data_IF_031069425472
#
_entry.id   IF_031069425472
#
_cell.length_a   1.000
_cell.length_b   1.000
_cell.length_c   1.000
_cell.angle_alpha   90.00
_cell.angle_beta   90.00
_cell.angle_gamma   90.00
#
_symmetry.space_group_name_H-M   'P 1'
#
loop_
_entity.id
_entity.type
_entity.pdbx_description
1 polymer ?
#
# COMPACT_ATOMS: atom_id res chain seq x y z
N UNK A 1 -30.34 -1.33 23.94
CA UNK A 1 -29.87 -2.12 23.20
C UNK A 1 -27.75 -2.64 23.12
N UNK A 2 -27.17 -3.23 24.27
CA UNK A 2 -25.68 -3.10 23.66
C UNK A 2 -25.55 -3.75 22.98
N UNK A 3 -25.06 -3.39 21.66
CA UNK A 3 -24.65 -4.09 20.10
C UNK A 3 -23.01 -4.49 20.95
N UNK A 4 -23.00 -5.42 21.47
CA UNK A 4 -21.51 -6.07 21.63
C UNK A 4 -20.30 -5.85 20.66
N UNK A 5 -19.30 -4.95 20.46
CA UNK A 5 -18.19 -4.80 19.81
C UNK A 5 -18.11 -6.28 19.39
N UNK A 6 -17.92 -6.86 17.55
CA UNK A 6 -17.67 -7.93 17.06
C UNK A 6 -16.15 -8.08 17.12
N UNK A 7 -15.39 -7.55 17.57
CA UNK A 7 -13.96 -7.58 17.62
C UNK A 7 -13.79 -8.05 19.22
N UNK A 8 -14.63 -7.63 20.35
CA UNK A 8 -14.56 -8.11 21.50
C UNK A 8 -15.51 -9.47 22.23
N UNK A 9 -15.97 -10.01 20.97
CA UNK A 9 -16.73 -10.92 20.59
C UNK A 9 -16.11 -12.50 20.53
N UNK A 10 -15.12 -11.78 18.79
CA UNK A 10 -14.42 -12.77 18.61
C UNK A 10 -13.45 -13.33 19.57
N UNK A 11 -12.47 -12.42 20.40
CA UNK A 11 -11.54 -12.20 21.35
C UNK A 11 -11.95 -13.26 22.91
N UNK A 12 -12.98 -13.19 22.93
CA UNK A 12 -13.87 -14.30 23.96
C UNK A 12 -14.51 -15.58 23.23
N UNK A 13 -14.61 -15.65 22.12
CA UNK A 13 -14.97 -16.71 21.33
C UNK A 13 -13.11 -17.81 21.19
N UNK A 14 -12.33 -16.92 21.01
CA UNK A 14 -11.03 -17.37 21.05
C UNK A 14 -10.25 -17.79 22.08
N UNK A 15 -10.55 -17.08 23.45
CA UNK A 15 -10.58 -17.43 24.73
C UNK A 15 -11.19 -18.69 25.16
N UNK A 16 -12.23 -19.24 24.38
CA UNK A 16 -13.17 -19.94 25.12
C UNK A 16 -12.72 -21.59 25.53
N UNK A 17 -13.04 -22.52 26.44
CA UNK A 17 -12.46 -23.19 26.66
C UNK A 17 -12.70 -24.96 26.22
N UNK A 18 -13.79 -23.98 24.68
CA UNK A 18 -13.93 -25.40 23.89
C UNK A 18 -13.48 -25.13 22.32
N UNK A 19 -12.70 -26.26 22.51
CA UNK A 19 -11.60 -26.11 21.68
C UNK A 19 -12.27 -25.98 20.17
N UNK A 20 -13.16 -26.25 20.03
CA UNK A 20 -14.15 -26.26 18.56
C UNK A 20 -14.48 -25.03 18.40
N UNK A 21 -14.64 -24.29 19.40
CA UNK A 21 -15.07 -22.64 19.31
C UNK A 21 -14.06 -21.75 19.10
N UNK A 22 -13.01 -22.34 19.75
CA UNK A 22 -11.88 -21.91 19.67
C UNK A 22 -10.62 -21.44 18.53
N UNK A 23 -11.12 -22.78 18.04
CA UNK A 23 -10.54 -23.17 16.73
C UNK A 23 -11.35 -22.52 15.08
N UNK A 24 -12.60 -22.53 15.24
CA UNK A 24 -13.26 -22.32 14.33
C UNK A 24 -13.51 -20.14 14.62
N UNK A 25 -13.28 -19.55 15.83
CA UNK A 25 -12.89 -18.50 16.20
C UNK A 25 -11.28 -17.79 15.71
N UNK A 26 -10.60 -18.61 15.80
CA UNK A 26 -9.31 -18.34 15.18
C UNK A 26 -9.42 -18.46 13.68
N UNK A 27 -10.09 -19.26 12.93
CA UNK A 27 -10.03 -19.38 11.15
C UNK A 27 -10.59 -17.98 10.82
N UNK A 28 -12.25 -17.54 11.68
CA UNK A 28 -12.48 -16.36 11.75
C UNK A 28 -11.56 -15.03 11.77
N UNK A 29 -10.61 -15.17 12.90
CA UNK A 29 -9.95 -13.92 12.75
C UNK A 29 -9.00 -14.46 11.60
N UNK A 30 -8.35 -15.30 11.46
CA UNK A 30 -7.31 -15.16 9.87
C UNK A 30 -8.23 -14.56 8.71
N UNK A 31 -9.31 -15.02 8.71
CA UNK A 31 -9.91 -14.84 7.73
C UNK A 31 -10.12 -13.33 7.55
N UNK A 32 -10.84 -12.74 8.63
CA UNK A 32 -10.48 -11.16 8.79
C UNK A 32 -9.44 -10.76 8.57
N UNK A 33 -8.18 -10.79 9.24
CA UNK A 33 -6.92 -10.30 8.82
C UNK A 33 -6.48 -10.31 7.76
N UNK A 34 -7.42 -11.85 6.42
CA UNK A 34 -6.81 -11.97 5.24
C UNK A 34 -7.80 -11.24 4.29
N UNK A 35 -9.11 -11.25 4.82
CA UNK A 35 -9.85 -9.83 4.04
C UNK A 35 -9.46 -8.53 4.07
N UNK A 36 -8.87 -8.48 5.48
CA UNK A 36 -8.05 -7.21 5.74
C UNK A 36 -6.58 -6.51 4.85
N UNK A 37 -6.32 -7.76 4.39
CA UNK A 37 -5.14 -7.50 3.26
C UNK A 37 -5.89 -6.67 2.00
N UNK A 38 -4.54 -5.91 1.91
CA UNK A 38 -5.18 -4.71 1.24
C UNK A 38 -5.44 -4.92 -0.06
N UNK A 39 -6.99 -4.41 -0.52
CA UNK A 39 -7.55 -4.99 -2.01
C UNK A 39 -6.56 -5.07 -3.13
N UNK A 40 -6.88 -5.86 -3.83
CA UNK A 40 -6.01 -6.11 -5.25
C UNK A 40 -6.51 -4.62 -6.37
N UNK A 41 -6.70 -3.55 -5.81
CA UNK A 41 -7.08 -2.63 -6.01
C UNK A 41 -6.02 -1.95 -6.97
N UNK A 42 -6.10 -1.06 -7.85
CA UNK A 42 -5.04 -0.47 -8.52
C UNK A 42 -4.06 0.79 -7.59
N UNK A 43 -2.96 1.19 -7.87
CA UNK A 43 -1.91 1.96 -7.36
C UNK A 43 -2.31 3.47 -7.89
N UNK A 44 -2.94 4.33 -7.07
CA UNK A 44 -3.07 5.32 -7.90
C UNK A 44 -1.31 6.38 -7.74
N UNK A 45 -0.38 6.40 -8.53
CA UNK A 45 0.91 7.10 -9.01
C UNK A 45 0.90 8.70 -9.62
N UNK A 46 0.86 9.31 -8.55
CA UNK A 46 0.96 10.77 -8.56
C UNK A 46 2.79 11.08 -8.69
N UNK A 47 2.74 11.22 -10.02
CA UNK A 47 4.20 12.50 -10.22
C UNK A 47 4.23 13.77 -10.16
N UNK A 48 4.67 14.59 -9.51
CA UNK A 48 5.22 15.82 -9.22
C UNK A 48 6.67 16.64 -9.81
N UNK A 49 6.60 17.02 -11.19
CA UNK A 49 7.79 17.12 -11.73
C UNK A 49 8.55 18.60 -11.15
N UNK A 50 8.99 18.85 -10.34
CA UNK A 50 9.98 20.30 -9.89
C UNK A 50 11.21 20.58 -11.32
N UNK A 51 10.98 19.90 -11.65
CA UNK A 51 12.41 20.31 -12.74
C UNK A 51 11.88 21.30 -13.94
N UNK A 52 10.07 20.80 -14.29
CA UNK A 52 10.16 22.14 -15.31
C UNK A 52 9.28 23.09 -14.80
N UNK A 53 8.89 24.47 -15.51
CA UNK A 53 8.40 25.94 -15.19
C UNK A 53 7.33 25.97 -16.07
N UNK A 54 6.27 26.01 -15.94
CA UNK A 54 5.40 25.59 -14.50
C UNK A 54 5.65 24.29 -14.03
N UNK A 55 5.97 23.90 -12.56
CA UNK A 55 5.62 22.63 -12.15
C UNK A 55 5.05 21.76 -12.68
N UNK A 56 5.30 20.68 -12.95
CA UNK A 56 4.16 19.35 -13.34
C UNK A 56 3.52 18.39 -12.98
N UNK A 57 2.36 18.49 -12.26
CA UNK A 57 1.48 17.14 -11.74
C UNK A 57 0.78 16.39 -12.70
N UNK A 58 1.22 14.93 -12.87
CA UNK A 58 0.35 14.22 -13.69
C UNK A 58 0.08 12.68 -12.84
N UNK A 59 -0.65 12.24 -12.87
CA UNK A 59 -0.91 11.04 -12.59
C UNK A 59 -1.98 9.88 -13.21
N UNK A 60 -1.33 8.96 -12.83
CA UNK A 60 -1.99 7.49 -13.72
C UNK A 60 -1.78 6.42 -12.53
N UNK A 61 -2.42 5.27 -13.04
CA UNK A 61 -3.16 4.02 -12.06
C UNK A 61 -2.76 2.89 -12.62
N UNK A 62 -2.00 1.91 -11.65
CA UNK A 62 -1.10 0.75 -12.03
C UNK A 62 -1.54 -0.50 -11.34
N UNK A 63 -2.24 -1.38 -12.11
CA UNK A 63 -2.45 -2.48 -11.67
C UNK A 63 -1.22 -2.89 -10.60
N UNK A 64 -1.90 -3.68 -9.45
CA UNK A 64 -1.02 -4.14 -8.00
C UNK A 64 0.01 -4.98 -8.71
N UNK A 65 -0.79 -6.41 -9.40
CA UNK A 65 -0.16 -7.80 -9.62
C UNK A 65 1.08 -7.04 -10.69
N UNK A 66 1.20 -5.88 -11.90
CA UNK A 66 1.59 -5.51 -12.70
C UNK A 66 3.19 -4.68 -11.93
N UNK A 67 3.10 -4.67 -11.07
CA UNK A 67 4.05 -3.85 -9.63
C UNK A 67 4.66 -4.72 -9.00
N UNK A 68 4.02 -6.16 -8.46
CA UNK A 68 4.39 -6.76 -7.85
C UNK A 68 5.27 -7.70 -8.62
N UNK A 69 5.09 -8.07 -9.19
CA UNK A 69 6.07 -9.26 -10.01
C UNK A 69 7.60 -8.77 -10.22
N UNK A 70 8.17 -7.57 -9.46
CA UNK A 70 9.13 -7.26 -9.94
C UNK A 70 9.74 -6.46 -8.57
N UNK A 71 11.39 -6.45 -8.53
CA UNK A 71 11.70 -5.86 -7.78
C UNK A 71 11.51 -4.26 -8.09
N UNK A 72 12.26 -3.71 -6.47
CA UNK A 72 11.21 -1.95 -7.16
C UNK A 72 12.04 -0.91 -8.06
N UNK A 73 13.29 -1.84 -8.00
CA UNK A 73 13.87 -1.25 -9.95
C UNK A 73 13.29 -1.29 -11.28
N UNK A 74 11.81 -2.53 -11.08
CA UNK A 74 11.55 -2.75 -12.18
C UNK A 74 10.07 -1.56 -12.24
N UNK A 75 9.56 -1.59 -11.33
CA UNK A 75 8.14 -0.65 -11.23
C UNK A 75 8.81 0.97 -11.16
N UNK A 76 10.08 0.80 -11.25
CA UNK A 76 10.86 2.72 -11.52
C UNK A 76 10.85 2.81 -12.61
N UNK A 77 11.65 1.65 -13.38
CA UNK A 77 11.51 1.79 -14.58
C UNK A 77 10.35 1.89 -15.78
N UNK A 78 9.07 1.59 -14.76
CA UNK A 78 7.79 1.55 -15.54
C UNK A 78 7.68 3.05 -15.46
N UNK A 79 7.58 3.76 -14.25
CA UNK A 79 7.06 4.89 -13.68
C UNK A 79 7.77 5.60 -14.63
N UNK A 80 9.31 5.99 -14.57
CA UNK A 80 9.66 6.68 -15.77
C UNK A 80 9.83 6.51 -16.78
N UNK A 81 9.09 5.50 -17.61
CA UNK A 81 8.59 5.50 -19.29
C UNK A 81 7.12 5.94 -18.93
N UNK A 82 6.44 5.78 -17.86
CA UNK A 82 5.00 6.19 -18.02
C UNK A 82 4.83 7.35 -17.73
N UNK A 83 6.10 8.42 -17.51
CA UNK A 83 5.64 9.62 -17.24
C UNK A 83 7.27 10.54 -17.75
N UNK A 84 7.65 9.56 -18.62
CA UNK A 84 8.87 10.36 -19.59
C UNK A 84 9.56 11.36 -18.45
N UNK A 85 10.42 10.28 -17.35
CA UNK A 85 11.38 11.34 -16.45
C UNK A 85 12.92 10.94 -16.84
N UNK A 86 13.39 11.84 -16.73
CA UNK A 86 14.86 11.58 -17.34
C UNK A 86 15.32 10.45 -16.05
N UNK A 87 16.15 10.37 -16.50
CA UNK A 87 17.27 9.28 -16.06
C UNK A 87 18.23 9.54 -14.93
N UNK A 88 18.34 11.13 -15.35
CA UNK A 88 19.28 11.65 -14.46
C UNK A 88 18.48 12.09 -12.92
N UNK A 89 17.13 12.44 -13.32
CA UNK A 89 16.22 13.09 -12.06
C UNK A 89 16.60 12.35 -10.62
N UNK A 90 16.80 13.14 -10.08
CA UNK A 90 16.76 12.56 -8.64
C UNK A 90 15.04 12.28 -7.71
N UNK A 91 14.51 11.13 -7.02
CA UNK A 91 13.04 11.31 -6.90
C UNK A 91 12.75 10.74 -5.79
N UNK A 92 11.85 11.34 -5.07
CA UNK A 92 11.68 10.88 -3.63
C UNK A 92 10.75 10.25 -3.86
N UNK A 93 10.22 8.94 -3.19
CA UNK A 93 8.98 8.18 -3.30
C UNK A 93 8.08 8.35 -1.73
N UNK A 94 6.93 8.65 -1.77
CA UNK A 94 6.13 8.75 -0.55
C UNK A 94 5.16 7.88 -1.30
N UNK A 95 4.41 6.82 0.03
CA UNK A 95 3.47 6.02 0.07
C UNK A 95 2.63 6.46 1.07
N UNK A 96 0.78 6.36 0.62
CA UNK A 96 0.15 6.26 1.38
C UNK A 96 -0.33 4.46 1.49
N UNK A 97 -0.57 3.92 3.02
CA UNK A 97 -0.48 2.63 2.72
C UNK A 97 -2.13 2.51 3.65
N UNK A 98 -2.47 1.17 3.53
CA UNK A 98 -3.60 0.33 3.91
C UNK A 98 -3.16 0.32 5.14
N UNK A 99 -3.74 0.64 6.31
CA UNK A 99 -3.52 0.12 7.82
C UNK A 99 -4.22 -1.49 7.85
N UNK A 100 -3.55 -1.75 9.01
CA UNK A 100 -4.25 -3.14 9.30
C UNK A 100 -5.28 -3.74 9.57
N UNK A 101 -6.45 -2.98 9.79
CA UNK A 101 -7.76 -2.69 9.93
C UNK A 101 -8.34 -2.46 8.57
N UNK A 102 -7.29 -2.30 6.90
CA UNK A 102 -7.88 -2.15 5.93
C UNK A 102 -8.19 -1.08 5.15
N UNK A 103 -8.35 0.13 6.46
CA UNK A 103 -8.58 1.49 6.25
C UNK A 103 -7.43 2.18 5.68
N UNK A 104 -7.84 3.31 4.90
CA UNK A 104 -6.21 4.22 4.60
C UNK A 104 -5.88 4.52 5.01
N UNK A 105 -4.28 4.80 5.68
CA UNK A 105 -3.39 5.42 6.28
C UNK A 105 -3.68 7.06 6.48
N UNK A 106 -3.48 8.04 7.31
CA UNK A 106 -3.98 9.18 7.04
C UNK A 106 -2.15 10.33 6.99
N UNK A 107 -1.15 9.22 6.59
CA UNK A 107 0.71 9.15 6.70
C UNK A 107 0.68 9.20 5.41
N UNK A 108 2.26 9.94 4.60
CA UNK A 108 2.70 9.27 3.57
C UNK A 108 3.95 9.25 4.12
N UNK A 109 4.65 8.02 3.88
CA UNK A 109 5.68 7.62 4.23
C UNK A 109 6.60 7.47 3.42
N UNK A 110 8.14 8.17 3.48
CA UNK A 110 9.18 8.08 2.77
C UNK A 110 9.55 6.09 2.50
N UNK A 111 9.17 5.98 1.26
CA UNK A 111 9.51 4.72 0.90
C UNK A 111 11.25 4.16 0.21
N UNK A 112 11.62 3.18 0.62
CA UNK A 112 12.63 2.80 0.20
C UNK A 112 12.45 1.67 -1.11
N UNK A 113 13.24 1.86 -2.03
CA UNK A 113 13.15 0.64 -3.12
C UNK A 113 13.18 -0.94 -2.75
N UNK A 114 14.41 -0.46 -1.55
CA UNK A 114 14.99 -2.23 -1.71
C UNK A 114 13.42 -3.01 -0.35
N UNK A 115 12.60 -2.31 0.07
CA UNK A 115 11.12 -2.59 1.06
C UNK A 115 9.97 -2.60 0.09
N UNK A 116 10.05 -2.62 -1.39
CA UNK A 116 9.26 -2.95 -2.15
C UNK A 116 8.85 -4.02 -2.16
N UNK A 117 8.87 -4.91 -2.05
CA UNK A 117 8.24 -6.85 -2.48
C UNK A 117 6.97 -6.72 -1.38
N UNK A 118 7.75 -6.13 0.43
CA UNK A 118 7.00 -6.39 0.97
C UNK A 118 6.09 -4.89 1.42
N UNK A 119 6.22 -3.99 0.86
CA UNK A 119 5.46 -2.83 1.03
C UNK A 119 4.44 -2.66 -0.19
N UNK A 120 4.61 -3.50 -1.31
CA UNK A 120 3.70 -3.24 -2.40
C UNK A 120 2.18 -3.61 -2.44
N UNK A 121 2.45 -4.64 -1.32
CA UNK A 121 0.59 -5.08 -1.13
C UNK A 121 0.36 -3.88 -0.48
N UNK A 122 0.89 -3.32 0.71
CA UNK A 122 0.08 -2.50 1.37
C UNK A 122 -0.40 -0.71 0.63
N UNK A 123 0.54 -0.47 -0.59
CA UNK A 123 0.18 0.84 -0.79
C UNK A 123 -0.51 1.27 -1.49
N UNK A 124 -1.37 2.07 -0.80
CA UNK A 124 -2.72 2.61 -1.38
C UNK A 124 -2.45 3.85 -2.66
N UNK A 125 -1.96 4.49 -2.49
CA UNK A 125 -1.18 5.46 -3.58
C UNK A 125 0.62 5.78 -3.15
N UNK A 126 1.12 6.10 -4.37
CA UNK A 126 2.57 6.65 -4.28
C UNK A 126 2.45 8.07 -4.77
N UNK A 127 2.99 8.62 -4.17
CA UNK A 127 3.43 10.41 -4.30
C UNK A 127 5.15 10.11 -4.96
N UNK A 128 4.80 10.36 -6.10
CA UNK A 128 6.65 10.61 -6.37
C UNK A 128 7.03 12.24 -6.77
N UNK A 129 8.31 12.63 -6.21
CA UNK A 129 8.47 13.73 -6.31
C UNK A 129 9.62 14.11 -7.03
N UNK A 130 9.79 14.43 -9.01
CA UNK A 130 11.14 14.88 -9.01
C UNK A 130 11.79 16.03 -8.95
N UNK A 131 13.34 16.26 -9.03
CA UNK A 131 13.87 16.82 -8.42
C UNK A 131 15.42 16.81 -9.58
N UNK A 132 15.54 18.01 -9.57
CA UNK A 132 17.38 18.17 -9.97
C UNK A 132 17.87 17.49 -9.34
N UNK A 133 19.04 16.75 -10.43
CA UNK A 133 20.61 16.31 -9.75
C UNK A 133 20.92 17.64 -9.48
N UNK A 134 21.65 17.87 -8.14
CA UNK A 134 22.48 18.84 -8.07
C UNK A 134 24.23 18.15 -8.84
#
# INVERSE_FOLDING_TARGET
MNRANPQQVLERLIASPNDVTAAIAQCFKALVDVAGSPPGSPILVTVTDYTKSPFSTRSRVFGRKALTDHVGMFAWMKFRAAFSISHNARLKLEATMFEANGEIGTTSDESDLDSWPELIHYIHKLNVSVHSAN
#
